data_IF_825175830785
#
_entry.id   IF_825175830785
#
_cell.length_a   1.000
_cell.length_b   1.000
_cell.length_c   1.000
_cell.angle_alpha   90.00
_cell.angle_beta   90.00
_cell.angle_gamma   90.00
#
_symmetry.space_group_name_H-M   'P 1'
#
loop_
_entity.id
_entity.type
_entity.pdbx_description
1 polymer ?
#
# COMPACT_ATOMS: atom_id res chain seq x y z
N UNK A 1 -15.64 61.74 52.20
CA UNK A 1 -15.63 61.53 53.16
C UNK A 1 -15.64 60.00 53.71
N UNK A 2 -14.17 59.66 54.07
CA UNK A 2 -13.69 58.88 54.57
C UNK A 2 -14.23 58.65 56.09
N UNK A 3 -13.95 57.60 56.68
CA UNK A 3 -13.09 57.05 57.28
C UNK A 3 -12.23 55.71 57.10
N UNK A 4 -10.78 55.53 57.45
CA UNK A 4 -9.96 54.66 58.34
C UNK A 4 -10.06 53.49 58.93
N UNK A 5 -9.03 52.66 59.41
CA UNK A 5 -7.68 52.73 59.58
C UNK A 5 -7.25 51.38 59.81
N UNK A 6 -5.79 51.41 58.83
CA UNK A 6 -4.85 50.90 59.70
C UNK A 6 -4.99 49.07 60.13
N UNK A 7 -3.44 48.21 60.01
CA UNK A 7 -2.26 48.49 59.90
C UNK A 7 -0.85 47.51 59.97
N UNK A 8 0.12 48.02 59.47
CA UNK A 8 1.62 47.13 59.60
C UNK A 8 1.94 45.58 59.44
N UNK A 9 2.80 45.17 59.72
CA UNK A 9 4.30 45.54 59.42
C UNK A 9 5.14 44.46 58.07
N UNK A 10 6.40 44.21 58.33
CA UNK A 10 7.17 44.84 57.76
C UNK A 10 8.99 44.42 57.54
N UNK A 11 9.84 44.99 56.67
CA UNK A 11 10.91 44.72 56.87
C UNK A 11 11.36 43.66 55.56
N UNK A 12 12.48 44.10 55.11
CA UNK A 12 14.13 44.74 55.06
C UNK A 12 14.87 44.28 53.49
N UNK A 13 15.30 45.42 53.59
CA UNK A 13 16.55 45.73 52.75
C UNK A 13 17.79 45.32 52.52
N UNK A 14 18.60 45.70 51.58
CA UNK A 14 20.38 45.36 51.33
C UNK A 14 20.36 45.17 50.13
N UNK A 15 21.39 44.99 49.44
CA UNK A 15 21.84 46.51 48.82
C UNK A 15 23.05 45.91 47.89
N UNK A 16 24.07 46.96 46.82
CA UNK A 16 25.28 47.20 46.58
C UNK A 16 25.14 47.07 44.89
N UNK A 17 26.44 47.61 44.30
CA UNK A 17 27.29 48.30 44.35
C UNK A 17 27.56 49.34 43.57
N UNK A 18 28.24 50.31 43.40
CA UNK A 18 28.86 50.93 42.30
C UNK A 18 29.70 50.48 41.17
N UNK A 19 29.96 50.84 39.64
CA UNK A 19 30.17 52.58 40.11
C UNK A 19 30.90 53.26 38.35
N UNK A 20 30.82 54.42 38.49
CA UNK A 20 30.90 55.07 37.16
C UNK A 20 32.22 54.95 36.36
N UNK A 21 32.17 55.25 35.11
CA UNK A 21 32.95 56.31 34.30
C UNK A 21 32.58 55.83 32.47
N UNK A 22 32.51 56.80 31.83
CA UNK A 22 33.03 57.79 31.41
C UNK A 22 32.68 58.62 30.30
N UNK A 23 32.23 60.48 30.43
CA UNK A 23 32.04 60.87 29.56
C UNK A 23 33.27 61.21 28.55
N UNK A 24 33.40 60.54 27.22
CA UNK A 24 34.00 61.43 26.21
C UNK A 24 33.08 62.05 25.43
N UNK A 25 32.90 63.35 25.66
CA UNK A 25 32.41 63.94 24.45
C UNK A 25 33.18 64.29 23.11
N UNK A 26 33.04 63.91 21.92
CA UNK A 26 33.22 64.04 20.71
C UNK A 26 32.58 64.10 19.52
N UNK A 27 32.63 65.48 19.54
CA UNK A 27 31.06 65.42 18.27
C UNK A 27 31.65 65.49 16.46
N UNK A 28 30.69 65.09 16.27
CA UNK A 28 30.30 65.25 14.98
C UNK A 28 31.43 65.26 13.62
N UNK A 29 31.56 64.47 12.79
CA UNK A 29 31.39 64.27 11.78
C UNK A 29 30.55 63.16 10.73
N UNK A 30 30.02 63.24 9.63
CA UNK A 30 28.96 62.67 9.00
C UNK A 30 29.55 61.70 8.25
N UNK A 31 28.55 60.53 7.73
CA UNK A 31 28.84 59.56 7.01
C UNK A 31 27.36 58.84 6.75
N UNK A 32 26.19 59.52 6.02
CA UNK A 32 25.45 59.15 4.98
C UNK A 32 25.01 57.53 4.82
N UNK A 33 24.46 56.43 5.33
CA UNK A 33 23.64 55.64 4.68
C UNK A 33 21.83 55.22 4.98
N UNK A 34 21.22 55.15 3.58
CA UNK A 34 20.59 54.12 3.25
C UNK A 34 19.08 54.46 4.03
N UNK A 35 18.31 55.05 3.65
CA UNK A 35 16.63 54.50 3.66
C UNK A 35 16.42 53.29 3.36
N UNK A 36 15.65 52.56 4.48
CA UNK A 36 15.17 51.36 4.59
C UNK A 36 13.33 51.75 4.16
N UNK A 37 13.55 50.90 2.26
CA UNK A 37 12.11 51.02 1.88
C UNK A 37 11.66 49.33 2.11
N UNK A 38 10.78 48.91 2.81
CA UNK A 38 9.96 48.11 3.21
C UNK A 38 8.92 47.48 1.86
N UNK A 39 9.33 46.43 1.00
CA UNK A 39 8.59 45.57 -0.11
C UNK A 39 8.50 44.51 0.04
N UNK A 40 7.32 44.41 0.70
CA UNK A 40 6.68 42.97 1.29
C UNK A 40 5.76 42.36 0.01
N UNK A 41 6.37 41.89 -0.54
CA UNK A 41 5.41 40.87 -1.70
C UNK A 41 5.32 39.61 -1.14
N UNK A 42 3.72 39.98 -0.42
CA UNK A 42 2.99 38.77 -0.15
C UNK A 42 2.47 37.98 -1.28
N UNK A 43 3.22 36.98 -1.44
CA UNK A 43 2.83 35.88 -2.62
C UNK A 43 0.98 35.42 -2.19
N UNK A 44 0.25 35.53 -2.25
CA UNK A 44 -1.27 34.90 -1.90
C UNK A 44 -0.99 33.91 -3.07
N UNK A 45 -0.55 32.63 -2.54
CA UNK A 45 -0.92 31.37 -2.88
C UNK A 45 -1.47 30.64 -2.21
N UNK A 46 -2.79 30.56 -3.58
CA UNK A 46 -4.15 29.31 -3.43
C UNK A 46 -3.41 28.32 -3.46
N UNK A 47 -3.67 28.09 -1.71
CA UNK A 47 -3.99 27.02 -1.17
C UNK A 47 -4.96 26.02 -1.84
N UNK A 48 -5.13 24.84 -3.10
CA UNK A 48 -5.94 24.36 -3.33
C UNK A 48 -6.42 22.99 -2.48
N UNK A 49 -7.85 22.98 -1.85
CA UNK A 49 -7.95 22.23 -0.83
C UNK A 49 -7.92 20.73 -2.05
N UNK A 50 -6.55 19.88 -0.91
CA UNK A 50 -6.21 18.75 -0.94
C UNK A 50 -7.12 17.50 -0.62
N UNK A 51 -8.01 17.28 -1.87
CA UNK A 51 -8.95 16.05 -0.95
C UNK A 51 -8.37 14.93 -0.71
N UNK A 52 -8.61 14.22 0.73
CA UNK A 52 -8.41 13.22 1.60
C UNK A 52 -8.13 12.53 0.78
N UNK A 53 -8.77 12.02 -0.48
CA UNK A 53 -8.18 10.51 -1.23
C UNK A 53 -7.36 9.92 -1.20
N UNK A 54 -5.97 10.99 -1.38
CA UNK A 54 -4.57 10.45 -1.27
C UNK A 54 -4.54 10.08 0.22
N UNK A 55 -4.96 10.04 1.30
CA UNK A 55 -4.65 9.82 2.84
C UNK A 55 -5.58 8.35 2.45
N UNK A 56 -6.44 7.86 1.91
CA UNK A 56 -7.02 6.68 2.02
C UNK A 56 -6.40 5.26 2.81
N UNK A 57 -6.72 4.82 3.99
CA UNK A 57 -5.68 3.66 4.33
C UNK A 57 -5.59 2.76 2.81
N UNK A 58 -4.63 1.73 2.99
CA UNK A 58 -4.87 0.77 2.04
C UNK A 58 -6.05 0.03 2.45
N UNK A 59 -6.40 -0.71 1.55
CA UNK A 59 -7.66 -1.31 1.15
C UNK A 59 -7.39 -2.93 1.55
N UNK A 60 -7.96 -3.37 3.11
CA UNK A 60 -7.99 -4.90 2.95
C UNK A 60 -7.77 -5.63 2.13
N UNK A 61 -7.52 -6.74 1.96
CA UNK A 61 -6.92 -6.75 0.58
C UNK A 61 -8.20 -8.30 0.66
N UNK A 62 -8.56 -8.95 1.80
CA UNK A 62 -9.62 -9.69 2.35
C UNK A 62 -11.09 -9.40 1.92
N UNK A 63 -11.42 -7.85 1.75
CA UNK A 63 -12.78 -7.40 1.54
C UNK A 63 -13.54 -8.00 0.49
N UNK A 64 -14.82 -8.30 1.09
CA UNK A 64 -14.91 -9.37 -0.52
C UNK A 64 -15.39 -8.60 -1.66
N UNK A 65 -15.68 -6.99 -1.36
CA UNK A 65 -16.05 -6.17 -2.32
C UNK A 65 -15.08 -6.35 -3.56
N UNK A 66 -13.86 -6.82 -2.91
CA UNK A 66 -12.55 -6.90 -3.57
C UNK A 66 -12.10 -7.79 -4.80
N UNK A 67 -12.84 -9.03 -3.92
CA UNK A 67 -13.36 -10.22 -5.06
C UNK A 67 -13.66 -10.42 -6.18
N UNK A 68 -14.69 -8.90 -6.08
CA UNK A 68 -16.27 -8.84 -7.42
C UNK A 68 -15.20 -8.33 -8.67
N UNK A 69 -13.93 -7.91 -8.08
CA UNK A 69 -13.46 -6.97 -9.46
C UNK A 69 -12.45 -7.80 -9.82
N UNK A 70 -12.48 -9.59 -9.51
CA UNK A 70 -12.05 -10.50 -10.68
C UNK A 70 -12.11 -10.98 -11.91
N UNK A 71 -13.35 -10.37 -12.31
CA UNK A 71 -13.80 -10.54 -13.77
C UNK A 71 -13.00 -10.31 -14.53
N UNK A 72 -12.78 -10.68 -15.68
CA UNK A 72 -11.90 -9.95 -17.05
C UNK A 72 -10.33 -9.60 -16.35
N UNK A 73 -10.02 -10.84 -15.44
CA UNK A 73 -8.83 -10.39 -14.97
C UNK A 73 -7.32 -11.28 -15.34
N UNK A 74 -6.34 -10.68 -15.48
CA UNK A 74 -5.00 -11.55 -15.99
C UNK A 74 -3.79 -12.14 -14.74
N UNK A 75 -3.38 -12.83 -14.54
CA UNK A 75 -2.64 -13.60 -13.75
C UNK A 75 -2.01 -14.30 -13.99
N UNK A 76 -0.52 -13.79 -12.88
CA UNK A 76 0.75 -14.99 -13.65
C UNK A 76 1.01 -15.22 -11.91
N UNK A 77 1.53 -16.65 -11.15
CA UNK A 77 1.97 -16.69 -10.48
C UNK A 77 3.29 -16.54 -10.26
N UNK A 78 3.21 -15.89 -8.73
CA UNK A 78 4.98 -15.26 -8.74
C UNK A 78 5.26 -15.96 -7.68
N UNK A 79 4.87 -16.55 -6.72
CA UNK A 79 5.19 -17.00 -5.55
C UNK A 79 4.51 -18.40 -4.71
N UNK A 80 4.81 -19.37 -4.58
CA UNK A 80 3.82 -20.84 -4.04
C UNK A 80 4.87 -20.89 -2.54
N UNK A 81 4.19 -20.47 -1.81
CA UNK A 81 4.75 -21.09 -0.02
C UNK A 81 3.64 -22.38 0.69
N UNK A 82 4.62 -23.54 0.42
CA UNK A 82 3.92 -24.18 1.37
C UNK A 82 3.28 -23.54 2.40
N UNK A 83 2.06 -24.73 3.22
CA UNK A 83 1.90 -24.14 4.35
C UNK A 83 2.74 -23.75 5.58
N UNK A 84 4.32 -24.66 5.73
CA UNK A 84 5.40 -24.33 6.52
C UNK A 84 6.49 -23.05 6.39
N UNK A 85 5.89 -22.62 4.96
CA UNK A 85 6.37 -21.34 4.67
C UNK A 85 7.37 -21.25 3.37
N UNK A 86 7.71 -22.44 3.57
CA UNK A 86 9.06 -23.25 2.18
C UNK A 86 8.26 -23.04 0.80
N UNK A 87 9.17 -22.08 0.35
CA UNK A 87 8.64 -21.67 -1.19
C UNK A 87 9.07 -22.73 -2.01
N UNK A 88 8.35 -23.11 -2.71
CA UNK A 88 7.85 -24.44 -3.91
C UNK A 88 8.67 -23.25 -5.33
N UNK A 89 9.59 -24.21 -5.78
CA UNK A 89 10.04 -24.24 -7.41
C UNK A 89 9.12 -23.82 -8.38
N UNK A 90 8.95 -23.04 -9.05
CA UNK A 90 8.42 -22.41 -9.83
C UNK A 90 8.96 -22.33 -11.23
N UNK A 91 8.58 -23.20 -12.40
CA UNK A 91 9.34 -22.58 -13.84
C UNK A 91 9.66 -21.28 -14.54
N UNK A 92 10.73 -21.38 -14.36
CA UNK A 92 11.33 -20.18 -15.13
C UNK A 92 10.50 -19.55 -16.39
N UNK A 93 10.95 -20.98 -16.70
CA UNK A 93 10.75 -20.28 -18.45
C UNK A 93 9.53 -20.50 -19.17
N UNK A 94 8.64 -20.92 -18.85
CA UNK A 94 7.35 -20.52 -18.58
C UNK A 94 6.31 -20.30 -17.77
N UNK A 95 5.37 -19.10 -17.45
CA UNK A 95 4.83 -18.66 -16.32
C UNK A 95 4.02 -19.28 -15.93
N UNK A 96 3.25 -19.58 -15.01
CA UNK A 96 2.04 -20.24 -14.57
C UNK A 96 0.94 -19.18 -14.73
N UNK A 97 -0.16 -19.32 -15.66
CA UNK A 97 -0.96 -17.92 -15.50
C UNK A 97 -2.35 -18.51 -15.20
N UNK A 98 -3.56 -17.88 -14.97
CA UNK A 98 -4.65 -17.79 -14.39
C UNK A 98 -5.06 -16.28 -15.32
N UNK A 99 -6.53 -16.90 -16.16
CA UNK A 99 -7.10 -16.15 -17.11
C UNK A 99 -8.54 -16.04 -16.38
N UNK A 100 -9.40 -15.27 -15.57
CA UNK A 100 -10.49 -15.13 -15.45
C UNK A 100 -11.21 -14.43 -16.36
N UNK A 101 -12.50 -14.75 -17.22
CA UNK A 101 -13.49 -14.23 -17.95
C UNK A 101 -14.62 -13.99 -18.12
N UNK A 102 -15.52 -13.29 -18.46
CA UNK A 102 -16.65 -13.01 -18.95
C UNK A 102 -17.21 -12.67 -19.91
N UNK A 103 -16.50 -13.06 -21.04
CA UNK A 103 -16.53 -13.28 -22.54
C UNK A 103 -17.67 -14.51 -22.73
N UNK A 104 -18.41 -14.16 -23.40
CA UNK A 104 -19.82 -14.80 -23.83
C UNK A 104 -20.78 -15.13 -22.82
N UNK A 105 -20.94 -14.21 -21.77
CA UNK A 105 -22.00 -13.74 -20.90
C UNK A 105 -21.77 -15.02 -19.65
N UNK A 106 -20.65 -15.84 -19.49
CA UNK A 106 -20.24 -16.66 -18.31
C UNK A 106 -19.06 -16.38 -17.64
N UNK A 107 -18.59 -16.74 -16.52
CA UNK A 107 -17.50 -16.85 -16.16
C UNK A 107 -16.62 -18.12 -16.51
N UNK A 108 -15.98 -17.97 -17.31
CA UNK A 108 -14.24 -18.94 -17.34
C UNK A 108 -13.48 -18.85 -16.72
N UNK A 109 -12.87 -19.87 -16.52
CA UNK A 109 -10.99 -19.65 -16.09
C UNK A 109 -10.61 -20.67 -17.44
N UNK A 110 -9.04 -20.03 -17.58
CA UNK A 110 -8.13 -20.84 -18.61
C UNK A 110 -6.51 -20.14 -18.14
N UNK A 111 -5.79 -21.00 -18.64
CA UNK A 111 -4.22 -20.69 -18.10
C UNK A 111 -3.69 -21.60 -18.51
N UNK A 112 -2.38 -21.78 -18.02
CA UNK A 112 -1.02 -22.64 -18.06
C UNK A 112 -0.87 -23.35 -16.64
N UNK A 113 -0.57 -24.17 -16.30
CA UNK A 113 -0.18 -24.97 -14.92
C UNK A 113 1.23 -25.22 -14.49
N UNK A 114 1.62 -24.92 -15.99
CA UNK A 114 3.33 -25.86 -15.60
C UNK A 114 3.60 -26.15 -16.87
N UNK A 115 2.85 -27.18 -17.19
CA UNK A 115 3.12 -28.08 -18.29
C UNK A 115 1.87 -28.08 -18.90
N UNK A 116 0.08 -28.37 -18.81
CA UNK A 116 -0.70 -28.71 -19.19
C UNK A 116 -1.24 -26.75 -19.42
N UNK A 117 -2.21 -26.65 -20.21
CA UNK A 117 -3.49 -25.71 -20.50
C UNK A 117 -4.47 -26.02 -19.75
N UNK A 118 -5.27 -25.89 -19.17
CA UNK A 118 -6.35 -25.55 -18.35
C UNK A 118 -7.19 -24.69 -18.39
N UNK A 119 -8.79 -25.11 -18.27
CA UNK A 119 -9.53 -24.48 -18.11
C UNK A 119 -10.59 -25.02 -17.62
N UNK A 120 -11.95 -23.89 -17.01
CA UNK A 120 -13.39 -24.69 -16.31
C UNK A 120 -13.82 -22.95 -16.18
N UNK A 121 -15.24 -23.13 -15.36
CA UNK A 121 -15.64 -22.21 -14.91
C UNK A 121 -15.19 -21.63 -12.96
N UNK A 122 -15.29 -20.42 -12.66
CA UNK A 122 -15.39 -20.08 -11.24
C UNK A 122 -16.05 -19.63 -11.48
N UNK A 123 -16.43 -19.01 -10.17
CA UNK A 123 -17.64 -18.33 -8.93
C UNK A 123 -16.73 -17.03 -8.21
N UNK A 124 -16.98 -16.33 -7.71
CA UNK A 124 -16.93 -15.07 -6.87
C UNK A 124 -18.22 -15.34 -5.71
N UNK A 125 -17.99 -15.66 -4.64
CA UNK A 125 -19.22 -15.65 -4.01
C UNK A 125 -18.68 -15.75 -2.39
N UNK A 126 -19.71 -14.77 -1.55
CA UNK A 126 -19.04 -14.30 -0.24
C UNK A 126 -17.65 -14.08 0.18
N UNK A 127 -17.02 -12.83 -0.89
CA UNK A 127 -15.57 -12.76 -0.76
C UNK A 127 -14.50 -13.42 -1.49
N UNK A 128 -14.91 -15.08 -2.05
CA UNK A 128 -13.99 -16.10 -1.87
C UNK A 128 -13.87 -16.27 -3.56
N UNK A 129 -12.92 -16.84 -4.92
CA UNK A 129 -12.67 -17.29 -5.76
C UNK A 129 -13.13 -19.10 -5.71
N UNK A 130 -13.42 -19.14 -6.11
CA UNK A 130 -13.97 -20.96 -6.47
C UNK A 130 -13.88 -21.52 -7.95
N UNK A 131 -13.66 -22.63 -8.30
CA UNK A 131 -13.87 -23.20 -9.29
C UNK A 131 -14.32 -24.24 -9.41
N UNK A 132 -15.20 -24.53 -11.03
CA UNK A 132 -15.53 -25.81 -10.51
C UNK A 132 -14.90 -26.81 -11.40
N UNK A 133 -14.95 -27.90 -11.97
CA UNK A 133 -14.68 -28.92 -12.88
C UNK A 133 -13.51 -28.29 -14.10
N UNK A 134 -12.16 -28.33 -13.33
CA UNK A 134 -11.24 -28.31 -14.28
C UNK A 134 -10.79 -29.30 -15.52
N UNK A 135 -10.65 -29.18 -17.08
CA UNK A 135 -9.97 -29.46 -17.65
C UNK A 135 -8.35 -29.29 -18.12
N UNK A 136 -7.73 -30.35 -18.60
CA UNK A 136 -6.23 -30.01 -18.84
C UNK A 136 -6.23 -30.80 -20.06
N UNK A 137 -5.37 -30.26 -20.69
CA UNK A 137 -4.73 -31.20 -22.17
C UNK A 137 -3.61 -32.23 -21.07
N UNK A 138 -2.98 -33.07 -22.16
CA UNK A 138 -2.67 -34.19 -21.98
C UNK A 138 -1.42 -34.06 -22.64
N UNK A 139 -0.44 -32.95 -22.54
CA UNK A 139 0.88 -32.93 -22.84
C UNK A 139 2.03 -33.04 -22.02
N UNK A 140 3.09 -34.51 -22.33
CA UNK A 140 3.92 -34.56 -21.90
C UNK A 140 4.96 -33.50 -21.87
N UNK A 141 5.69 -33.16 -20.61
CA UNK A 141 6.68 -32.49 -20.38
C UNK A 141 7.85 -33.28 -19.75
N UNK A 142 9.12 -32.75 -19.94
CA UNK A 142 10.31 -32.98 -19.75
C UNK A 142 10.14 -32.85 -17.80
N UNK A 143 11.04 -33.72 -17.39
CA UNK A 143 11.11 -33.96 -16.04
C UNK A 143 11.21 -32.27 -15.56
N UNK A 144 10.86 -32.14 -14.58
CA UNK A 144 11.34 -30.50 -14.25
C UNK A 144 10.31 -29.60 -13.49
N UNK A 145 10.66 -28.50 -12.97
CA UNK A 145 9.42 -27.50 -12.02
C UNK A 145 7.96 -27.57 -12.33
N UNK A 146 8.07 -27.49 -13.86
CA UNK A 146 6.89 -27.52 -14.46
C UNK A 146 5.89 -28.57 -15.01
N UNK A 147 6.26 -29.76 -15.06
CA UNK A 147 5.52 -30.92 -14.89
C UNK A 147 5.44 -31.41 -13.29
N UNK A 148 6.10 -31.24 -12.43
CA UNK A 148 6.54 -31.30 -10.69
C UNK A 148 5.06 -30.31 -9.85
N UNK A 149 4.90 -28.90 -10.58
CA UNK A 149 3.89 -28.29 -10.44
C UNK A 149 2.45 -28.43 -10.85
N UNK A 150 2.10 -28.92 -12.06
CA UNK A 150 1.06 -29.14 -12.45
C UNK A 150 -0.52 -29.50 -11.66
N UNK A 151 -0.06 -30.94 -11.12
CA UNK A 151 -0.92 -31.42 -10.76
C UNK A 151 -1.48 -30.47 -9.19
N UNK A 152 -0.12 -30.22 -8.62
CA UNK A 152 -0.65 -29.80 -7.38
C UNK A 152 -1.39 -28.23 -7.53
N UNK A 153 -1.12 -27.71 -8.20
CA UNK A 153 -1.93 -26.67 -8.94
C UNK A 153 -2.96 -26.60 -8.85
N UNK A 154 -3.81 -27.53 -10.25
CA UNK A 154 -4.89 -27.91 -10.37
C UNK A 154 -6.09 -28.45 -9.24
N UNK A 155 -5.17 -29.60 -8.41
CA UNK A 155 -5.66 -29.94 -7.09
C UNK A 155 -6.35 -28.84 -6.15
N UNK A 156 -4.57 -27.63 -6.34
CA UNK A 156 -5.05 -26.17 -5.32
C UNK A 156 -5.90 -25.48 -5.96
N UNK A 157 -6.35 -25.09 -6.87
CA UNK A 157 -7.64 -24.15 -7.27
C UNK A 157 -9.20 -25.32 -6.53
N UNK A 158 -9.05 -26.40 -6.63
CA UNK A 158 -10.24 -27.08 -6.53
C UNK A 158 -10.27 -26.70 -4.53
N UNK A 159 -9.38 -26.11 -4.00
CA UNK A 159 -9.43 -26.13 -2.55
C UNK A 159 -8.59 -25.27 -2.21
N UNK A 160 -9.59 -24.14 -2.46
CA UNK A 160 -9.27 -22.60 -2.21
C UNK A 160 -9.91 -22.44 -0.71
N UNK A 161 -9.71 -21.54 0.41
CA UNK A 161 -10.32 -21.44 1.58
C UNK A 161 -10.38 -19.97 1.58
N UNK A 162 -9.50 -19.05 1.17
CA UNK A 162 -9.74 -17.65 1.33
C UNK A 162 -9.36 -17.08 -0.13
N UNK A 163 -9.37 -15.66 -0.57
CA UNK A 163 -8.76 -14.92 -2.02
C UNK A 163 -8.53 -13.21 -0.91
N UNK A 164 -7.48 -13.28 -1.39
CA UNK A 164 -7.16 -11.61 -1.27
C UNK A 164 -6.71 -11.32 -2.53
N UNK A 165 -7.33 -9.81 -2.54
CA UNK A 165 -7.48 -8.98 -4.20
C UNK A 165 -6.62 -7.70 -3.83
N UNK A 166 -5.84 -7.21 -4.37
CA UNK A 166 -5.29 -5.80 -4.22
C UNK A 166 -5.74 -5.43 -5.35
N UNK A 167 -6.51 -4.52 -5.72
CA UNK A 167 -6.86 -3.88 -7.03
C UNK A 167 -6.20 -2.27 -7.41
N UNK A 168 -5.15 -2.15 -6.14
CA UNK A 168 -4.24 -0.78 -6.55
C UNK A 168 -2.83 -1.25 -6.67
N UNK A 169 -1.82 -0.52 -7.66
CA UNK A 169 -1.06 -1.23 -8.15
C UNK A 169 0.17 -1.26 -6.92
N UNK A 170 1.35 -1.80 -6.65
CA UNK A 170 1.19 -3.19 -7.91
C UNK A 170 -0.11 -3.88 -7.51
N UNK A 171 -0.69 -4.64 -8.86
CA UNK A 171 -1.92 -5.38 -8.64
C UNK A 171 -1.34 -6.79 -8.24
N UNK A 172 -1.91 -7.45 -7.21
CA UNK A 172 -1.84 -8.81 -6.79
C UNK A 172 -3.13 -9.76 -6.28
N UNK A 173 -2.82 -10.73 -6.55
CA UNK A 173 -4.08 -11.68 -6.34
C UNK A 173 -3.36 -12.94 -5.02
N UNK A 174 -4.04 -12.91 -4.02
CA UNK A 174 -3.15 -14.00 -3.15
C UNK A 174 -4.43 -15.14 -2.93
N UNK A 175 -3.95 -16.24 -3.11
CA UNK A 175 -4.54 -17.42 -2.64
C UNK A 175 -4.31 -18.01 -1.70
N UNK A 176 -5.25 -18.62 -0.81
CA UNK A 176 -5.23 -19.49 0.30
C UNK A 176 -5.75 -20.75 0.72
N UNK A 177 -4.73 -21.47 0.05
CA UNK A 177 -5.35 -23.20 -0.01
C UNK A 177 -5.74 -23.81 1.40
N UNK A 178 -7.00 -24.38 1.39
CA UNK A 178 -7.40 -25.53 2.88
C UNK A 178 -5.78 -26.41 3.20
N UNK A 179 -5.34 -26.41 2.42
CA UNK A 179 -3.80 -27.16 2.83
C UNK A 179 -3.30 -26.06 3.96
N UNK A 180 -3.26 -24.67 3.51
CA UNK A 180 -2.40 -23.42 4.44
C UNK A 180 -1.35 -23.03 3.13
N UNK A 181 -1.24 -23.58 2.15
CA UNK A 181 -0.46 -23.23 1.29
C UNK A 181 -0.59 -21.84 0.64
N UNK A 182 0.19 -20.71 0.15
CA UNK A 182 -0.18 -19.58 -0.05
C UNK A 182 0.25 -19.28 -1.65
N UNK A 183 -0.65 -19.37 -2.34
CA UNK A 183 -0.06 -18.87 -3.71
C UNK A 183 -0.43 -17.38 -4.09
N UNK A 184 0.47 -16.92 -4.57
CA UNK A 184 0.96 -15.06 -4.81
C UNK A 184 1.18 -14.68 -5.98
N UNK A 185 0.04 -13.96 -7.10
CA UNK A 185 -0.05 -13.64 -8.43
C UNK A 185 0.05 -11.87 -8.85
N UNK A 186 0.95 -12.08 -9.72
CA UNK A 186 0.93 -10.71 -9.99
C UNK A 186 -0.31 -10.39 -11.17
N UNK A 187 -0.24 -9.51 -11.39
CA UNK A 187 -0.89 -8.98 -12.51
C UNK A 187 0.27 -9.09 -13.85
N UNK A 188 -0.83 -9.74 -15.06
CA UNK A 188 -0.13 -10.12 -16.28
C UNK A 188 -0.87 -9.73 -17.21
N UNK A 189 0.00 -8.69 -17.80
CA UNK A 189 -0.48 -7.54 -19.11
C UNK A 189 0.52 -8.99 -19.56
N UNK A 190 -0.79 -9.57 -20.76
CA UNK A 190 0.15 -10.38 -22.13
C UNK A 190 0.52 -9.37 -22.85
N UNK A 191 1.81 -8.89 -23.62
CA UNK A 191 2.48 -7.87 -24.81
C UNK A 191 1.17 -8.16 -25.92
#
# INVERSE_FOLDING_TARGET
MQPSRSRLAPHSALSHVHAASAQSRLSMAALISAAALVLGSTLAGCALPTHPDSAAPPTDPYNPAATQLLDDTQWQLATWTDASGRARQIPDATPVTLNLSTEGGQRRANGFSGCNRFSGTYDLTDGKLSFGPLAATRMACAPGPGSALEQPFLQGLAGIDKTGVQMRPPKELQITLKTGDVLTFNEHTQP
#
